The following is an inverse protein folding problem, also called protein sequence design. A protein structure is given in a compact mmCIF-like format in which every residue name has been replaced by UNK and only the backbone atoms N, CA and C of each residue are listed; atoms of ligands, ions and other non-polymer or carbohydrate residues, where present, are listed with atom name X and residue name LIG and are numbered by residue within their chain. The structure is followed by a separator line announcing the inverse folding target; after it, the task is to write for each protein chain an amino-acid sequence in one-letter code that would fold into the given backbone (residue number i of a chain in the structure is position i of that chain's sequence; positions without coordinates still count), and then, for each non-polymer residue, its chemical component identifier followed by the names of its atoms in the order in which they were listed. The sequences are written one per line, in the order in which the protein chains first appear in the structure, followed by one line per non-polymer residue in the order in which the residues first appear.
data_IF_418156590633
#
_entry.id   IF_418156590633
#
_cell.length_a   1.000
_cell.length_b   1.000
_cell.length_c   1.000
_cell.angle_alpha   90.00
_cell.angle_beta   90.00
_cell.angle_gamma   90.00
#
_symmetry.space_group_name_H-M   'P 1'
#
loop_
_entity.id
_entity.type
_entity.pdbx_description
1 polymer ?
#
# COMPACT_ATOMS: atom_id res chain seq x y z
N UNK A 1 -19.92 -20.58 -20.21
CA UNK A 1 -18.79 -21.56 -19.00
C UNK A 1 -18.94 -20.19 -17.41
N UNK A 2 -18.96 -21.07 -16.20
CA UNK A 2 -19.11 -19.91 -15.57
C UNK A 2 -18.16 -19.38 -14.76
N UNK A 3 -17.94 -18.18 -14.21
CA UNK A 3 -16.90 -17.05 -14.25
C UNK A 3 -16.83 -18.07 -12.79
N UNK A 4 -15.56 -18.13 -12.03
CA UNK A 4 -15.30 -18.23 -10.52
C UNK A 4 -15.22 -17.47 -9.55
N UNK A 5 -16.09 -17.65 -8.81
CA UNK A 5 -16.10 -16.52 -7.82
C UNK A 5 -15.04 -16.84 -6.83
N UNK A 6 -13.89 -15.90 -6.95
CA UNK A 6 -12.52 -16.09 -6.13
C UNK A 6 -12.24 -14.54 -5.35
N UNK A 7 -13.36 -14.24 -4.94
CA UNK A 7 -13.36 -12.58 -3.86
C UNK A 7 -12.54 -13.06 -2.53
N UNK A 8 -10.92 -12.52 -2.02
CA UNK A 8 -11.12 -13.07 -1.20
C UNK A 8 -11.72 -12.32 -0.24
N UNK A 9 -11.90 -12.08 1.37
CA UNK A 9 -12.29 -12.09 2.90
C UNK A 9 -11.58 -10.24 2.43
N UNK A 10 -12.43 -9.77 2.13
CA UNK A 10 -12.21 -7.99 2.55
C UNK A 10 -12.36 -8.48 4.10
N UNK A 11 -11.25 -7.17 4.30
CA UNK A 11 -11.64 -6.61 5.88
C UNK A 11 -13.21 -6.94 5.95
N UNK A 12 -13.37 -7.29 7.02
CA UNK A 12 -14.82 -7.28 7.89
C UNK A 12 -14.99 -6.33 7.93
N UNK A 13 -16.15 -5.36 7.02
CA UNK A 13 -16.96 -4.53 7.89
C UNK A 13 -18.17 -5.20 8.90
N UNK A 14 -17.53 -4.26 9.86
CA UNK A 14 -18.64 -5.03 11.02
C UNK A 14 -20.47 -4.74 10.38
N UNK A 15 -20.84 -6.13 10.57
CA UNK A 15 -21.86 -6.23 9.71
C UNK A 15 -23.26 -5.18 10.29
N UNK A 16 -23.44 -4.36 9.24
CA UNK A 16 -24.70 -3.33 9.67
C UNK A 16 -23.93 -1.65 9.56
N UNK A 17 -22.64 -1.61 9.14
CA UNK A 17 -22.39 -0.21 8.59
C UNK A 17 -22.15 0.15 7.38
N UNK A 18 -23.14 0.99 6.47
CA UNK A 18 -22.90 1.73 5.06
C UNK A 18 -21.29 1.84 5.12
N UNK A 19 -20.67 1.69 3.60
CA UNK A 19 -19.43 1.95 3.59
C UNK A 19 -19.44 3.52 3.30
N UNK A 20 -18.45 4.09 3.62
CA UNK A 20 -17.94 5.71 2.86
C UNK A 20 -18.02 5.72 1.67
N UNK A 21 -17.23 5.12 1.18
CA UNK A 21 -17.69 4.45 -0.37
C UNK A 21 -17.63 3.24 -0.99
N UNK A 22 -18.13 3.08 -2.03
CA UNK A 22 -18.22 1.90 -2.35
C UNK A 22 -18.13 1.92 -4.32
N UNK A 23 -17.18 0.66 -4.64
CA UNK A 23 -17.24 0.43 -6.04
C UNK A 23 -17.35 -0.83 -6.26
N UNK A 24 -18.08 -0.76 -7.49
CA UNK A 24 -18.60 -1.81 -8.02
C UNK A 24 -18.37 -2.05 -9.43
N UNK A 25 -17.33 -3.04 -9.51
CA UNK A 25 -17.36 -3.87 -11.31
C UNK A 25 -17.04 -2.63 -12.24
N UNK A 26 -16.17 -1.40 -11.86
CA UNK A 26 -15.71 -0.12 -12.34
C UNK A 26 -15.02 -0.59 -13.43
N UNK A 27 -15.04 0.08 -14.81
CA UNK A 27 -14.38 0.00 -15.75
C UNK A 27 -13.80 1.42 -16.83
N UNK A 28 -12.88 1.70 -17.45
CA UNK A 28 -12.51 2.81 -17.72
C UNK A 28 -11.65 2.50 -19.12
N UNK A 29 -12.33 3.14 -20.19
CA UNK A 29 -11.40 2.55 -21.34
C UNK A 29 -11.14 4.17 -22.16
N UNK A 30 -9.98 4.18 -22.14
CA UNK A 30 -9.61 5.71 -22.76
C UNK A 30 -9.04 5.14 -24.26
N UNK A 31 -9.24 5.77 -25.27
CA UNK A 31 -9.07 5.58 -26.56
C UNK A 31 -8.81 4.17 -27.30
N UNK A 32 -9.69 2.91 -26.51
CA UNK A 32 -9.54 1.86 -27.16
C UNK A 32 -8.46 1.05 -25.40
N UNK A 33 -8.02 1.81 -24.94
CA UNK A 33 -6.95 1.49 -24.12
C UNK A 33 -7.72 1.16 -22.77
N UNK A 34 -8.04 -0.24 -21.74
CA UNK A 34 -8.50 -0.64 -20.64
C UNK A 34 -7.64 0.28 -19.92
N UNK A 35 -7.86 1.38 -19.02
CA UNK A 35 -7.11 1.70 -17.59
C UNK A 35 -7.82 1.56 -16.61
N UNK A 36 -8.78 0.98 -16.19
CA UNK A 36 -9.16 0.43 -15.14
C UNK A 36 -10.52 -0.77 -15.88
N UNK A 37 -10.02 -2.13 -15.10
CA UNK A 37 -10.64 -3.01 -15.28
C UNK A 37 -11.37 -3.78 -13.96
N UNK A 38 -12.41 -3.85 -14.28
CA UNK A 38 -13.16 -4.86 -13.26
C UNK A 38 -12.86 -4.34 -11.61
N UNK A 39 -12.84 -3.37 -11.21
CA UNK A 39 -12.40 -2.96 -10.07
C UNK A 39 -13.62 -2.70 -9.27
N UNK A 40 -13.62 -3.60 -7.80
CA UNK A 40 -14.87 -3.59 -6.74
C UNK A 40 -13.91 -3.32 -5.50
N UNK A 41 -14.77 -2.22 -5.03
CA UNK A 41 -14.01 -2.38 -3.07
C UNK A 41 -14.77 -1.24 -2.59
N UNK A 42 -14.53 -1.86 -1.00
CA UNK A 42 -15.18 -0.43 -0.27
C UNK A 42 -14.03 -0.06 0.91
N UNK A 43 -14.99 1.06 1.18
CA UNK A 43 -14.08 2.38 2.02
C UNK A 43 -15.23 2.63 3.22
N UNK A 44 -14.64 1.66 4.91
CA UNK A 44 -15.28 2.03 5.86
C UNK A 44 -15.23 3.54 6.45
N UNK A 45 -16.12 3.87 7.49
CA UNK A 45 -16.09 5.06 7.88
C UNK A 45 -15.03 5.08 8.60
N UNK A 46 -14.27 5.97 8.50
CA UNK A 46 -12.81 6.72 9.12
C UNK A 46 -11.26 5.92 8.20
N UNK A 47 -11.55 5.02 7.50
CA UNK A 47 -10.37 3.95 7.31
C UNK A 47 -9.37 5.14 6.70
N UNK A 48 -8.63 4.52 6.15
CA UNK A 48 -7.35 5.65 5.22
C UNK A 48 -7.10 4.06 3.99
N UNK A 49 -7.92 4.31 3.33
CA UNK A 49 -7.39 3.01 2.04
C UNK A 49 -6.65 3.54 1.30
N UNK A 50 -5.76 2.93 0.83
CA UNK A 50 -4.45 2.94 0.13
C UNK A 50 -4.68 2.51 -1.50
N UNK A 51 -4.72 3.16 -2.39
CA UNK A 51 -4.02 2.71 -3.69
C UNK A 51 -3.02 2.42 -4.25
N UNK A 52 -2.44 1.47 -4.17
CA UNK A 52 -0.11 1.38 -4.45
C UNK A 52 -0.50 0.78 -5.60
N UNK A 53 0.38 1.15 -6.81
CA UNK A 53 0.98 0.22 -7.60
C UNK A 53 2.14 1.00 -8.95
N UNK A 54 2.65 0.39 -9.79
CA UNK A 54 3.23 1.55 -10.40
C UNK A 54 2.67 2.46 -11.49
N UNK A 55 3.10 3.19 -12.11
CA UNK A 55 2.94 3.91 -13.18
C UNK A 55 1.93 3.93 -14.15
N UNK A 56 0.42 4.44 -13.77
CA UNK A 56 -0.61 4.07 -15.41
C UNK A 56 -0.82 2.60 -15.22
N UNK A 57 -1.21 2.45 -13.93
CA UNK A 57 -2.09 0.80 -13.24
C UNK A 57 -3.45 1.04 -13.33
N UNK A 58 -4.06 2.23 -13.03
CA UNK A 58 -5.14 2.56 -12.94
C UNK A 58 -5.54 3.70 -11.66
N UNK A 59 -4.86 3.47 -11.04
CA UNK A 59 -5.00 4.45 -9.32
C UNK A 59 -5.94 5.93 -9.70
N UNK A 60 -5.19 7.00 -10.30
CA UNK A 60 -5.75 8.13 -9.93
C UNK A 60 -6.69 7.83 -11.21
N UNK A 61 -7.14 7.52 -12.08
CA UNK A 61 -8.45 7.33 -12.84
C UNK A 61 -9.41 7.03 -12.06
N UNK A 62 -9.25 5.39 -10.89
CA UNK A 62 -10.47 4.84 -10.00
C UNK A 62 -10.33 6.33 -9.36
N UNK A 63 -9.45 6.86 -8.09
CA UNK A 63 -9.42 8.15 -7.68
C UNK A 63 -10.72 9.28 -8.35
N UNK A 64 -10.18 9.51 -9.53
CA UNK A 64 -10.81 10.87 -10.38
C UNK A 64 -12.29 10.60 -10.51
N UNK A 65 -12.50 9.27 -10.96
CA UNK A 65 -13.73 8.39 -10.76
C UNK A 65 -14.69 8.45 -9.95
N UNK A 66 -14.32 8.33 -8.31
CA UNK A 66 -15.01 8.61 -7.60
C UNK A 66 -14.86 9.97 -6.92
N UNK A 67 -13.98 10.83 -7.47
CA UNK A 67 -14.24 12.38 -7.16
C UNK A 67 -15.42 12.86 -8.56
N UNK A 68 -15.51 12.04 -9.15
CA UNK A 68 -16.84 12.88 -10.71
C UNK A 68 -16.10 13.69 -11.53
N UNK A 69 -14.88 13.66 -11.65
CA UNK A 69 -13.66 14.08 -13.01
C UNK A 69 -13.78 13.37 -13.92
N UNK A 70 -14.03 11.71 -13.78
CA UNK A 70 -13.50 10.96 -14.95
C UNK A 70 -15.21 9.92 -14.72
N UNK A 71 -15.82 10.02 -16.04
CA UNK A 71 -17.17 9.08 -16.40
C UNK A 71 -16.58 7.91 -16.70
N UNK A 72 -17.03 6.92 -16.01
CA UNK A 72 -16.88 5.32 -15.98
C UNK A 72 -17.54 4.79 -17.34
N UNK A 73 -16.74 3.83 -17.62
CA UNK A 73 -17.35 2.73 -18.58
C UNK A 73 -18.11 1.60 -18.50
N UNK A 74 -18.14 1.22 -17.27
CA UNK A 74 -19.28 0.04 -17.06
C UNK A 74 -19.03 0.04 -15.01
N UNK A 75 -19.55 -0.15 -14.48
CA UNK A 75 -19.79 -0.31 -13.07
C UNK A 75 -20.65 0.80 -12.35
N UNK A 76 -20.56 0.94 -11.38
CA UNK A 76 -21.38 1.59 -9.94
C UNK A 76 -20.30 2.33 -9.33
N UNK A 77 -20.46 3.89 -8.94
CA UNK A 77 -19.58 4.28 -7.86
C UNK A 77 -21.04 5.23 -6.55
N UNK A 78 -20.68 4.48 -5.35
CA UNK A 78 -21.63 5.22 -4.19
C UNK A 78 -20.89 5.75 -3.39
N UNK A 79 -21.23 6.99 -2.37
CA UNK A 79 -21.00 7.46 -1.61
C UNK A 79 -22.06 7.76 -0.30
N UNK A 80 -21.42 6.77 0.57
CA UNK A 80 -22.52 6.38 1.59
C UNK A 80 -23.78 5.46 0.59
N UNK A 81 -25.21 5.57 0.61
CA UNK A 81 -26.04 5.44 0.21
C UNK A 81 -26.33 5.48 -1.19
N UNK A 82 -25.56 6.66 -1.42
CA UNK A 82 -26.28 7.16 -2.55
C UNK A 82 -25.40 6.97 -3.67
N UNK A 83 -26.16 6.44 -5.23
CA UNK A 83 -25.69 5.95 -6.39
C UNK A 83 -25.07 7.48 -6.96
N UNK A 84 -23.51 7.71 -6.80
CA UNK A 84 -23.09 8.62 -7.72
C UNK A 84 -22.49 8.89 -9.27
N UNK A 85 -22.25 7.79 -9.74
CA UNK A 85 -22.19 7.03 -10.80
C UNK A 85 -22.64 5.85 -11.30
N UNK A 86 -23.10 5.47 -12.21
CA UNK A 86 -23.61 4.13 -12.79
C UNK A 86 -23.42 4.22 -14.55
N UNK A 87 -22.99 3.60 -15.24
CA UNK A 87 -22.76 3.40 -16.65
C UNK A 87 -24.14 2.87 -17.15
N UNK A 88 -24.07 2.03 -16.19
CA UNK A 88 -25.85 1.08 -17.01
C UNK A 88 -26.96 1.96 -17.31
N UNK A 89 -27.31 3.15 -16.22
CA UNK A 89 -28.24 4.02 -15.94
C UNK A 89 -27.57 5.31 -16.58
N UNK A 90 -26.70 5.77 -17.57
CA UNK A 90 -26.26 6.78 -17.97
C UNK A 90 -26.06 7.75 -16.81
N UNK A 91 -26.08 7.38 -15.32
CA UNK A 91 -25.56 8.40 -14.15
C UNK A 91 -24.99 9.13 -13.88
N UNK A 92 -24.80 9.99 -14.02
CA UNK A 92 -22.94 10.57 -13.80
C UNK A 92 -23.34 12.41 -13.14
N UNK A 93 -23.03 11.82 -11.19
CA UNK A 93 -23.14 13.50 -10.56
C UNK A 93 -21.76 13.91 -10.48
N UNK A 94 -21.78 15.49 -11.12
CA UNK A 94 -20.62 16.06 -11.25
C UNK A 94 -19.80 16.16 -9.71
N UNK A 95 -18.56 16.64 -9.65
CA UNK A 95 -17.59 17.18 -8.58
C UNK A 95 -18.57 17.81 -7.45
N UNK A 96 -18.70 18.59 -7.89
CA UNK A 96 -19.55 19.84 -7.42
C UNK A 96 -20.45 19.40 -6.20
N UNK A 97 -21.47 18.67 -6.71
CA UNK A 97 -22.57 18.05 -6.16
C UNK A 97 -22.24 16.69 -5.35
N UNK A 98 -20.60 16.18 -5.37
CA UNK A 98 -20.48 15.22 -4.93
C UNK A 98 -19.97 15.45 -3.16
N UNK A 99 -20.06 14.64 -2.32
CA UNK A 99 -19.80 15.38 -0.67
C UNK A 99 -18.32 14.51 -0.65
N UNK A 100 -17.24 14.89 -1.22
CA UNK A 100 -15.53 14.64 -1.31
C UNK A 100 -14.94 15.97 -1.31
N UNK A 101 -14.10 15.69 -0.52
CA UNK A 101 -12.59 16.75 -0.62
C UNK A 101 -11.81 16.41 -1.62
N UNK A 102 -11.03 16.78 -2.32
CA UNK A 102 -9.62 16.21 -3.42
C UNK A 102 -8.43 16.80 -2.78
N UNK A 103 -7.62 16.93 -2.70
CA UNK A 103 -6.14 17.44 -3.06
C UNK A 103 -5.07 16.55 -3.88
N UNK A 104 -5.08 17.43 -5.01
CA UNK A 104 -4.19 16.88 -6.31
C UNK A 104 -2.70 17.29 -5.96
N UNK A 105 -2.21 16.33 -6.70
CA UNK A 105 -0.88 16.22 -6.81
C UNK A 105 -0.24 17.24 -7.22
N UNK A 106 -0.37 18.68 -7.68
CA UNK A 106 -0.03 19.94 -7.82
C UNK A 106 -0.13 20.97 -6.33
N UNK A 107 -1.20 20.35 -5.45
CA UNK A 107 -2.11 21.17 -4.56
C UNK A 107 -3.08 22.60 -5.24
N UNK A 108 -2.93 22.48 -6.34
CA UNK A 108 -3.70 23.86 -7.07
C UNK A 108 -4.19 24.84 -6.08
N UNK A 109 -2.83 25.14 -5.34
CA UNK A 109 -3.01 26.36 -4.74
C UNK A 109 -3.29 27.56 -5.81
N UNK A 110 -3.88 28.68 -5.21
CA UNK A 110 -4.21 29.78 -6.13
C UNK A 110 -3.37 31.05 -5.74
N UNK A 111 -2.07 31.29 -6.70
CA UNK A 111 -1.19 32.04 -6.04
C UNK A 111 -1.27 33.52 -5.64
N UNK A 112 -2.30 33.65 -6.17
CA UNK A 112 -2.77 35.51 -5.84
C UNK A 112 -3.64 35.63 -5.24
N UNK A 113 -3.99 34.23 -4.13
CA UNK A 113 -4.97 34.87 -3.36
C UNK A 113 -3.98 34.43 -1.28
N UNK A 114 -4.44 34.87 -0.61
CA UNK A 114 -4.12 34.54 0.38
C UNK A 114 -4.17 33.14 1.21
N UNK A 115 -3.25 32.71 2.55
CA UNK A 115 -3.81 31.27 2.55
C UNK A 115 -5.37 31.37 3.01
N UNK A 116 -5.45 32.09 3.58
CA UNK A 116 -7.03 32.31 4.50
C UNK A 116 -8.23 32.64 3.44
N UNK A 117 -8.13 33.33 1.78
CA UNK A 117 -9.09 32.78 0.75
C UNK A 117 -8.82 31.56 -0.01
N UNK A 118 -7.53 30.99 0.36
CA UNK A 118 -7.34 29.65 -0.59
C UNK A 118 -8.73 28.86 0.53
N UNK A 119 -8.54 28.71 1.20
CA UNK A 119 -9.15 27.76 2.14
C UNK A 119 -10.58 27.86 2.48
N UNK A 120 -10.83 29.67 2.25
CA UNK A 120 -12.02 30.39 2.18
C UNK A 120 -13.07 29.78 0.90
N UNK A 121 -12.48 29.81 -0.39
CA UNK A 121 -12.72 29.72 -1.22
C UNK A 121 -14.27 28.84 -1.79
N UNK A 122 -13.98 27.38 -1.28
CA UNK A 122 -14.92 26.09 -1.88
C UNK A 122 -16.18 26.71 -0.64
N UNK A 123 -16.33 27.27 0.43
CA UNK A 123 -17.33 27.72 1.73
C UNK A 123 -17.88 28.99 0.65
N UNK A 124 -17.23 30.08 0.08
CA UNK A 124 -17.67 30.86 -0.41
C UNK A 124 -18.38 31.09 -1.71
N UNK A 125 -18.01 29.88 -2.60
CA UNK A 125 -18.59 29.35 -3.58
C UNK A 125 -19.82 28.85 -3.27
N UNK A 126 -20.15 28.18 -1.96
CA UNK A 126 -21.13 28.00 -1.51
C UNK A 126 -22.43 28.83 -0.97
N UNK A 127 -21.80 29.91 -0.98
CA UNK A 127 -22.50 31.16 -0.65
C UNK A 127 -22.57 31.22 1.12
N UNK A 128 -22.14 30.39 1.71
CA UNK A 128 -21.77 30.22 3.38
C UNK A 128 -21.89 31.54 4.12
N UNK A 129 -22.32 31.48 5.29
CA UNK A 129 -22.49 32.80 5.79
C UNK A 129 -21.11 33.75 6.34
N UNK A 130 -20.20 34.94 5.93
CA UNK A 130 -19.29 35.17 6.42
C UNK A 130 -18.57 35.02 8.06
N UNK A 131 -19.63 34.87 9.17
CA UNK A 131 -19.47 34.44 10.03
C UNK A 131 -18.74 33.05 10.31
N UNK A 132 -19.53 32.26 9.69
CA UNK A 132 -18.83 30.94 9.34
C UNK A 132 -17.79 30.56 8.87
N UNK A 133 -17.91 31.26 7.44
CA UNK A 133 -16.47 31.03 6.58
C UNK A 133 -15.36 31.69 7.35
N UNK A 134 -15.05 33.03 8.46
CA UNK A 134 -14.40 32.80 9.53
C UNK A 134 -14.19 31.39 10.22
N UNK A 135 -15.18 30.99 10.88
CA UNK A 135 -14.98 29.97 11.81
C UNK A 135 -14.53 29.06 10.93
N UNK A 136 -14.72 28.00 10.06
CA UNK A 136 -14.50 27.29 9.57
C UNK A 136 -12.86 27.09 9.19
N UNK A 137 -12.54 28.28 8.22
CA UNK A 137 -10.90 28.73 8.28
C UNK A 137 -10.48 28.34 9.05
N UNK A 138 -10.70 28.86 10.01
CA UNK A 138 -9.85 29.45 11.50
C UNK A 138 -9.77 27.97 11.80
N UNK A 139 -10.85 26.97 12.31
CA UNK A 139 -10.48 25.81 12.77
C UNK A 139 -9.65 24.87 11.55
N UNK A 140 -10.26 24.90 10.24
CA UNK A 140 -9.30 24.05 8.85
C UNK A 140 -7.32 24.57 9.21
N UNK A 141 -7.47 25.71 9.10
CA UNK A 141 -6.02 25.91 9.68
C UNK A 141 -5.57 25.45 10.92
N UNK A 142 -5.94 25.89 11.59
CA UNK A 142 -5.80 25.19 13.21
C UNK A 142 -5.43 23.70 13.07
N UNK A 143 -5.91 22.96 12.40
CA UNK A 143 -5.44 21.29 12.42
C UNK A 143 -4.99 21.29 11.65
N UNK A 144 -4.51 21.87 10.79
CA UNK A 144 -2.60 21.65 9.93
C UNK A 144 -1.98 22.60 10.12
N UNK A 145 -1.82 23.26 11.37
CA UNK A 145 -1.16 23.89 11.92
C UNK A 145 -0.14 25.07 11.53
N UNK A 146 -1.56 25.98 10.60
CA UNK A 146 -1.47 26.92 9.63
C UNK A 146 -1.71 28.35 10.23
N UNK A 147 -2.81 28.55 10.93
CA UNK A 147 -3.19 29.51 11.43
C UNK A 147 -2.15 30.76 11.82
N UNK A 148 -1.13 30.91 11.29
CA UNK A 148 -0.42 31.74 12.03
C UNK A 148 0.08 32.58 10.95
N UNK A 149 -0.47 31.62 9.47
CA UNK A 149 0.16 32.09 8.13
C UNK A 149 -1.18 32.66 7.43
N UNK A 150 -2.23 32.99 7.99
CA UNK A 150 -3.28 32.99 7.28
C UNK A 150 -3.52 34.09 6.18
N UNK A 151 -3.09 35.34 6.77
CA UNK A 151 -2.75 36.33 5.82
C UNK A 151 -2.02 36.61 4.52
N UNK A 152 -1.04 35.42 4.58
CA UNK A 152 0.43 35.45 3.68
C UNK A 152 -0.28 34.88 2.57
N UNK A 153 0.38 35.29 1.79
CA UNK A 153 0.31 34.93 0.03
C UNK A 153 0.45 33.78 0.11
N UNK A 154 0.00 32.61 -0.84
CA UNK A 154 0.29 31.58 -0.89
C UNK A 154 1.61 31.19 -1.27
N UNK A 155 2.38 31.91 -2.43
CA UNK A 155 3.79 31.81 -3.20
C UNK A 155 4.77 32.08 -2.45
N UNK A 156 3.80 32.57 -0.96
CA UNK A 156 5.66 32.65 -0.07
C UNK A 156 5.73 31.65 0.96
N UNK A 157 4.93 30.49 0.34
CA UNK A 157 4.71 29.28 1.21
C UNK A 157 6.34 27.81 1.00
N UNK A 158 6.32 27.54 1.67
CA UNK A 158 7.09 26.35 1.75
C UNK A 158 5.86 24.75 0.34
N UNK A 159 7.07 24.35 0.03
CA UNK A 159 5.76 23.14 -0.82
C UNK A 159 4.89 22.47 0.27
N UNK A 160 5.49 21.75 1.72
CA UNK A 160 5.01 21.34 2.92
C UNK A 160 3.97 22.33 3.52
N UNK A 161 4.10 23.84 3.34
CA UNK A 161 2.73 24.63 3.68
C UNK A 161 1.57 24.69 2.67
N UNK A 162 2.21 24.28 1.68
CA UNK A 162 1.22 24.91 0.40
C UNK A 162 0.42 22.80 0.45
N UNK A 163 1.14 22.26 1.01
CA UNK A 163 0.17 20.74 1.15
C UNK A 163 -0.49 20.62 2.62
N UNK A 164 -0.06 21.44 3.34
CA UNK A 164 -1.43 21.72 4.84
C UNK A 164 -2.64 22.84 3.83
N UNK A 165 -2.25 23.66 3.26
CA UNK A 165 -3.64 24.22 2.87
C UNK A 165 -4.06 23.93 2.00
N UNK A 166 -3.57 23.10 1.32
CA UNK A 166 -4.83 21.90 0.42
C UNK A 166 -5.18 21.30 0.84
N UNK A 167 -4.70 20.63 2.21
CA UNK A 167 -5.72 19.87 3.40
C UNK A 167 -6.52 20.54 3.76
N UNK A 168 -6.35 21.39 4.06
CA UNK A 168 -7.28 22.32 4.78
C UNK A 168 -8.85 22.93 3.96
N UNK A 169 -8.13 23.58 2.74
CA UNK A 169 -9.29 23.35 1.94
C UNK A 169 -10.07 22.44 1.81
N UNK A 170 -9.40 21.40 0.98
CA UNK A 170 -10.57 20.11 1.17
C UNK A 170 -11.19 19.77 2.72
N UNK A 171 -10.96 20.10 3.53
CA UNK A 171 -11.17 19.61 4.94
C UNK A 171 -12.75 20.12 5.22
N UNK A 172 -12.29 21.89 4.61
CA UNK A 172 -13.24 22.85 5.28
C UNK A 172 -14.63 22.48 4.97
N UNK A 173 -15.00 21.46 4.10
CA UNK A 173 -16.34 21.92 3.46
C UNK A 173 -16.89 20.65 4.43
N UNK A 174 -16.69 19.68 5.59
CA UNK A 174 -16.72 18.74 5.82
C UNK A 174 -16.89 17.21 5.11
N UNK A 175 -15.95 16.86 4.13
CA UNK A 175 -16.38 15.95 3.04
C UNK A 175 -16.54 14.51 4.02
N UNK A 176 -17.69 13.63 3.47
CA UNK A 176 -17.74 12.17 4.09
C UNK A 176 -16.43 11.41 3.46
N UNK A 177 -15.86 11.47 2.48
CA UNK A 177 -14.60 11.19 1.95
C UNK A 177 -13.54 11.90 1.34
N UNK A 178 -12.04 11.88 1.80
CA UNK A 178 -11.10 12.80 1.92
C UNK A 178 -10.32 12.20 0.67
N UNK A 179 -10.21 12.36 -1.07
CA UNK A 179 -9.60 11.77 -2.11
C UNK A 179 -8.35 12.06 -2.20
N UNK A 180 -6.98 12.20 -1.72
CA UNK A 180 -6.32 12.50 -1.85
C UNK A 180 -5.56 11.93 -2.96
N UNK A 181 -4.59 12.61 -4.38
CA UNK A 181 -3.72 11.95 -5.69
C UNK A 181 -2.55 12.55 -5.74
N UNK A 182 -1.62 11.83 -5.03
CA UNK A 182 0.07 11.55 -4.73
C UNK A 182 0.56 12.62 -4.30
N UNK A 183 -0.10 13.19 -2.77
CA UNK A 183 -0.25 14.79 -2.24
C UNK A 183 1.28 14.78 -1.49
N UNK A 184 2.27 13.63 -1.75
CA UNK A 184 3.54 14.06 -1.16
C UNK A 184 4.62 13.83 -2.44
N UNK A 185 4.25 13.93 -3.52
CA UNK A 185 5.39 13.57 -4.80
C UNK A 185 6.12 14.83 -5.23
N UNK A 186 5.66 15.45 -4.48
CA UNK A 186 6.95 17.05 -5.20
C UNK A 186 7.40 17.53 -3.54
N UNK A 187 7.48 16.91 -2.52
CA UNK A 187 8.19 17.03 -1.31
C UNK A 187 9.65 16.53 -1.37
N UNK A 188 10.75 16.77 -0.66
CA UNK A 188 12.04 16.30 -0.71
C UNK A 188 12.07 15.21 0.36
N UNK A 189 12.82 14.28 0.62
CA UNK A 189 12.66 12.84 1.57
C UNK A 189 11.76 13.45 2.99
N UNK A 190 12.88 14.13 3.43
CA UNK A 190 13.02 14.82 5.46
C UNK A 190 11.42 14.85 5.20
N UNK A 191 10.99 16.41 3.98
CA UNK A 191 9.77 16.81 4.32
C UNK A 191 8.32 15.44 4.48
N UNK A 192 8.80 14.69 3.34
CA UNK A 192 7.99 13.86 3.10
C UNK A 192 7.75 12.54 4.09
N UNK A 193 8.54 12.09 5.19
CA UNK A 193 8.75 11.56 6.17
C UNK A 193 7.51 12.54 7.37
N UNK A 194 7.73 13.72 7.39
CA UNK A 194 6.76 14.72 8.65
C UNK A 194 6.04 14.73 7.97
N UNK A 195 5.31 14.83 7.01
CA UNK A 195 4.17 14.89 6.25
C UNK A 195 3.12 13.76 6.76
N UNK A 196 3.66 12.54 6.01
CA UNK A 196 2.97 10.76 6.68
C UNK A 196 3.02 11.15 7.89
N UNK A 197 3.47 11.44 9.04
CA UNK A 197 3.13 11.39 10.13
C UNK A 197 1.90 12.38 10.67
N UNK A 198 1.88 13.66 10.34
CA UNK A 198 1.10 14.83 10.10
C UNK A 198 -0.20 14.44 9.40
N UNK A 199 -0.17 13.26 8.53
CA UNK A 199 -1.26 13.04 7.44
C UNK A 199 -1.80 12.25 8.98
N UNK A 200 -1.48 11.02 9.30
CA UNK A 200 -2.14 9.89 10.30
C UNK A 200 -2.29 10.68 11.31
N UNK A 201 -1.80 11.23 11.79
CA UNK A 201 -2.57 12.06 12.93
C UNK A 201 -3.66 13.03 12.96
N UNK A 202 -3.91 13.30 11.73
CA UNK A 202 -4.62 14.39 11.53
C UNK A 202 -5.60 13.05 11.01
N UNK A 203 -5.79 12.28 10.27
CA UNK A 203 -6.59 11.09 10.16
C UNK A 203 -7.33 10.64 11.54
N UNK A 204 -6.50 10.53 12.53
CA UNK A 204 -6.70 9.60 13.37
C UNK A 204 -7.51 10.66 14.78
N UNK A 205 -6.96 11.76 14.64
CA UNK A 205 -7.56 13.26 15.30
C UNK A 205 -9.22 13.74 14.97
N UNK A 206 -9.43 13.78 13.46
CA UNK A 206 -10.54 13.61 12.55
C UNK A 206 -11.79 12.75 12.40
N UNK A 207 -10.98 11.51 12.17
CA UNK A 207 -11.66 10.49 12.18
C UNK A 207 -11.96 10.45 10.45
N UNK A 208 -11.52 11.18 9.70
CA UNK A 208 -12.13 11.10 7.95
C UNK A 208 -11.87 9.98 7.56
N UNK A 209 -12.11 9.77 6.72
CA UNK A 209 -12.62 8.28 5.44
C UNK A 209 -11.33 9.24 4.25
N UNK A 210 -10.30 8.46 4.39
CA UNK A 210 -9.43 9.00 3.39
C UNK A 210 -9.37 7.82 1.96
N UNK A 211 -9.60 7.93 0.45
CA UNK A 211 -8.74 7.30 -0.15
C UNK A 211 -6.79 8.37 -0.52
N UNK A 212 -6.56 7.46 -0.37
CA UNK A 212 -4.99 7.63 -0.57
C UNK A 212 -4.80 7.19 -2.25
N UNK A 213 -3.86 8.04 -3.15
CA UNK A 213 -3.05 7.36 -4.28
C UNK A 213 -1.67 7.32 -4.20
N UNK A 214 -0.62 6.27 -4.22
CA UNK A 214 0.85 6.89 -4.46
C UNK A 214 1.47 5.78 -4.94
N UNK A 215 2.68 5.93 -5.46
CA UNK A 215 3.28 5.09 -5.94
C UNK A 215 4.14 4.28 -4.95
N UNK A 216 4.83 5.32 -3.68
CA UNK A 216 5.23 5.28 -2.86
C UNK A 216 5.05 3.97 -1.71
N UNK A 217 6.10 3.05 -1.91
CA UNK A 217 5.57 1.77 -0.66
C UNK A 217 5.70 2.47 1.10
N UNK A 218 6.87 3.11 0.97
CA UNK A 218 6.93 3.61 2.37
C UNK A 218 5.26 3.99 2.68
N UNK A 219 5.20 5.30 1.55
CA UNK A 219 3.97 5.72 2.58
C UNK A 219 2.65 5.03 2.90
N UNK A 220 2.64 3.80 1.37
CA UNK A 220 1.50 3.12 1.77
C UNK A 220 1.54 2.07 2.93
N UNK A 221 2.55 1.80 3.23
CA UNK A 221 2.99 0.55 4.35
C UNK A 221 2.89 1.69 5.97
N UNK A 222 2.99 2.79 5.92
CA UNK A 222 3.14 3.52 7.05
C UNK A 222 1.57 4.62 7.42
N UNK A 223 1.13 5.22 6.20
CA UNK A 223 -0.25 5.24 6.28
C UNK A 223 -1.46 4.57 6.18
N UNK A 224 -1.60 3.69 6.11
CA UNK A 224 -2.49 2.89 5.65
C UNK A 224 -3.45 2.09 6.67
N UNK A 225 -4.81 1.76 6.73
CA UNK A 225 -5.43 1.14 7.49
C UNK A 225 -5.17 -0.19 6.41
N UNK A 226 -5.54 -0.01 5.29
CA UNK A 226 -5.51 -0.98 4.13
C UNK A 226 -5.20 -0.68 3.01
N UNK A 227 -4.75 -1.62 2.45
CA UNK A 227 -3.64 -1.04 1.07
C UNK A 227 -4.25 -2.08 0.08
N UNK A 228 -4.60 -1.40 -1.36
CA UNK A 228 -4.98 -1.94 -2.63
C UNK A 228 -3.65 -1.84 -3.48
N UNK A 229 -3.23 -2.94 -3.91
CA UNK A 229 -2.02 -3.47 -5.31
C UNK A 229 -3.09 -3.02 -6.52
N UNK A 230 -2.43 -2.19 -7.24
CA UNK A 230 -3.17 -1.87 -8.01
C UNK A 230 -1.87 -3.02 -9.50
N UNK A 231 -2.34 -3.61 -10.91
CA UNK A 231 -1.95 -3.68 -11.50
C UNK A 231 -2.60 -3.98 -13.11
N UNK A 232 -2.06 -3.34 -14.13
CA UNK A 232 -2.10 -3.12 -15.28
C UNK A 232 -3.89 -2.80 -15.15
N UNK A 233 -4.73 -1.82 -14.53
CA UNK A 233 -5.85 -1.40 -14.64
C UNK A 233 -6.53 -2.97 -13.42
N UNK A 234 -6.22 -3.47 -12.77
CA UNK A 234 -7.15 -4.57 -11.69
C UNK A 234 -6.22 -4.96 -10.43
N UNK A 235 -7.22 -4.97 -9.35
CA UNK A 235 -6.48 -5.43 -8.02
C UNK A 235 -6.07 -6.79 -8.13
N UNK A 236 -4.19 -6.47 -7.84
CA UNK A 236 -3.65 -7.82 -7.43
C UNK A 236 -3.66 -8.14 -6.25
N UNK A 237 -4.12 -7.45 -5.30
CA UNK A 237 -3.96 -7.62 -3.80
C UNK A 237 -4.60 -6.68 -3.14
N UNK A 238 -5.87 -6.98 -1.73
CA UNK A 238 -6.08 -5.96 -1.06
C UNK A 238 -5.82 -6.61 0.54
N UNK A 239 -5.23 -5.81 1.57
CA UNK A 239 -5.38 -6.53 2.41
C UNK A 239 -4.18 -4.99 3.46
N UNK A 240 -4.34 -5.62 4.68
CA UNK A 240 -3.97 -4.69 5.55
C UNK A 240 -2.40 -4.57 5.02
N UNK A 241 -1.42 -3.46 5.60
CA UNK A 241 0.08 -3.07 5.24
C UNK A 241 0.89 -4.82 5.57
N UNK A 242 1.24 -5.14 6.65
CA UNK A 242 1.05 -6.48 7.20
C UNK A 242 1.06 -7.57 5.97
N UNK A 243 -0.36 -7.64 5.64
CA UNK A 243 -0.61 -8.86 4.79
C UNK A 243 -0.18 -8.67 3.35
N UNK A 244 0.05 -7.09 2.97
CA UNK A 244 0.56 -7.32 1.38
C UNK A 244 2.22 -7.72 1.60
N UNK A 245 2.62 -7.19 2.79
CA UNK A 245 4.39 -7.10 2.74
C UNK A 245 4.76 -8.64 2.99
N UNK A 246 4.23 -8.99 4.46
CA UNK A 246 4.11 -10.06 4.79
C UNK A 246 4.00 -11.72 3.98
N UNK A 247 2.63 -11.27 3.23
CA UNK A 247 2.10 -12.34 2.35
C UNK A 247 1.71 -11.99 1.82
N UNK A 248 2.21 -11.79 0.07
CA UNK A 248 2.13 -11.54 -0.68
C UNK A 248 1.70 -12.89 -1.48
N UNK A 249 0.46 -12.20 -2.39
CA UNK A 249 -0.51 -13.31 -3.48
C UNK A 249 0.22 -13.61 -4.79
N UNK A 250 1.04 -12.81 -4.99
CA UNK A 250 1.80 -12.84 -6.31
C UNK A 250 3.25 -12.74 -6.41
N UNK A 251 4.46 -13.10 -7.10
CA UNK A 251 5.46 -12.50 -7.60
C UNK A 251 5.52 -11.03 -7.80
N UNK A 252 4.68 -10.67 -8.43
CA UNK A 252 4.53 -9.33 -8.70
C UNK A 252 4.16 -8.11 -7.27
N UNK A 253 3.54 -8.94 -6.74
CA UNK A 253 2.95 -8.02 -5.34
C UNK A 253 4.25 -8.10 -4.74
N UNK A 254 4.92 -9.49 -4.39
CA UNK A 254 6.37 -9.50 -3.46
C UNK A 254 7.43 -8.79 -4.40
N UNK A 255 7.55 -8.55 -5.02
CA UNK A 255 8.99 -8.03 -5.84
C UNK A 255 8.27 -6.42 -5.85
N UNK A 256 6.73 -5.75 -6.20
CA UNK A 256 6.60 -4.43 -6.15
C UNK A 256 6.66 -3.62 -4.50
N UNK A 257 6.43 -4.52 -4.01
CA UNK A 257 6.23 -3.89 -2.43
C UNK A 257 7.81 -3.89 -1.68
N UNK A 258 8.53 -4.56 -2.22
CA UNK A 258 9.62 -4.35 -1.38
C UNK A 258 10.87 -5.59 -1.59
N UNK A 259 11.88 -5.64 -1.78
CA UNK A 259 13.17 -6.38 -2.08
C UNK A 259 12.23 -7.61 -1.34
N UNK A 260 12.60 -8.75 -2.48
CA UNK A 260 12.53 -10.06 -1.87
C UNK A 260 13.58 -11.02 -2.68
N UNK A 261 13.73 -12.06 -1.71
CA UNK A 261 14.25 -13.05 -2.77
C UNK A 261 13.22 -14.45 -2.74
N UNK A 262 13.48 -14.79 -3.79
CA UNK A 262 12.78 -15.82 -4.54
C UNK A 262 13.81 -17.21 -4.87
N UNK A 263 13.31 -18.21 -4.08
CA UNK A 263 13.63 -19.70 -4.04
C UNK A 263 13.08 -20.76 -4.71
N UNK A 264 13.90 -21.01 -6.20
CA UNK A 264 12.53 -21.88 -6.46
C UNK A 264 13.15 -23.16 -6.29
N UNK A 265 11.93 -24.07 -5.94
CA UNK A 265 11.93 -25.17 -5.24
C UNK A 265 10.93 -26.24 -5.76
N UNK A 266 10.68 -27.66 -5.28
CA UNK A 266 9.58 -28.91 -5.53
C UNK A 266 9.49 -29.64 -4.23
N UNK A 267 8.22 -29.34 -4.04
CA UNK A 267 7.61 -30.27 -2.50
C UNK A 267 7.91 -31.75 -2.80
N UNK A 268 8.60 -32.15 -1.47
CA UNK A 268 8.82 -32.88 -1.33
C UNK A 268 7.47 -33.90 -0.10
N UNK A 269 6.87 -32.78 0.20
CA UNK A 269 5.84 -33.87 1.63
C UNK A 269 5.66 -32.89 2.61
N UNK A 270 4.92 -32.92 2.98
CA UNK A 270 4.79 -32.70 4.41
C UNK A 270 6.10 -32.47 5.43
N UNK A 271 5.87 -31.41 6.45
CA UNK A 271 7.01 -31.21 6.94
C UNK A 271 6.53 -31.92 8.58
N UNK A 272 7.19 -32.14 9.65
CA UNK A 272 7.85 -32.35 10.74
C UNK A 272 6.11 -31.93 11.78
N UNK A 273 6.07 -30.67 11.19
CA UNK A 273 5.21 -29.54 11.65
C UNK A 273 3.98 -29.57 11.28
N UNK A 274 2.66 -29.51 11.87
CA UNK A 274 1.59 -29.33 11.72
C UNK A 274 1.33 -28.10 10.59
N UNK A 275 0.92 -27.80 9.45
CA UNK A 275 1.04 -27.24 8.26
C UNK A 275 2.67 -26.48 7.96
N UNK A 276 3.00 -27.18 7.98
CA UNK A 276 4.53 -27.41 7.07
C UNK A 276 4.97 -28.25 5.96
N UNK A 277 5.91 -27.76 4.85
CA UNK A 277 5.97 -28.32 3.81
C UNK A 277 7.66 -28.47 3.54
N UNK A 278 8.26 -29.68 3.37
CA UNK A 278 9.66 -29.72 3.10
C UNK A 278 9.74 -29.70 1.30
N UNK A 279 10.16 -28.23 1.10
CA UNK A 279 10.63 -27.85 -0.16
C UNK A 279 12.47 -28.20 -0.54
N UNK A 280 12.92 -28.94 -1.40
CA UNK A 280 14.06 -29.20 -2.29
C UNK A 280 14.56 -27.99 -3.01
N UNK A 281 15.12 -27.26 -2.88
CA UNK A 281 16.05 -25.83 -3.42
C UNK A 281 17.16 -27.22 -4.75
N UNK A 282 17.28 -28.33 -4.49
CA UNK A 282 18.53 -29.21 -5.03
C UNK A 282 19.18 -30.13 -3.78
N UNK A 283 20.38 -28.97 -3.91
CA UNK A 283 20.86 -30.22 -2.55
C UNK A 283 20.22 -29.71 -1.29
N UNK A 284 19.62 -28.59 -1.48
CA UNK A 284 18.98 -28.26 0.27
C UNK A 284 17.56 -28.60 0.30
N UNK A 285 17.30 -28.44 1.48
CA UNK A 285 15.81 -28.69 2.14
C UNK A 285 15.25 -27.48 2.73
N UNK A 286 14.65 -27.12 2.52
CA UNK A 286 13.77 -25.99 3.12
C UNK A 286 12.52 -26.04 3.73
N UNK A 287 12.16 -26.13 5.08
CA UNK A 287 10.51 -26.05 5.58
C UNK A 287 10.22 -24.50 5.47
N UNK A 288 9.08 -24.68 4.93
CA UNK A 288 7.90 -23.62 4.98
C UNK A 288 6.69 -23.31 5.74
N UNK A 289 5.94 -22.25 6.25
CA UNK A 289 4.67 -22.81 6.88
C UNK A 289 3.84 -22.35 5.77
N UNK A 290 3.00 -23.20 5.51
CA UNK A 290 1.74 -23.23 4.38
C UNK A 290 1.00 -22.63 5.89
N UNK A 291 1.04 -20.95 5.93
CA UNK A 291 0.11 -20.06 6.73
C UNK A 291 -1.58 -20.23 6.02
N UNK A 292 -2.34 -20.34 6.95
CA UNK A 292 -3.72 -20.29 6.58
C UNK A 292 -3.97 -18.65 5.75
N UNK A 293 -4.55 -19.05 4.81
CA UNK A 293 -4.96 -18.10 3.55
C UNK A 293 -4.25 -17.93 2.49
N UNK A 294 -2.96 -18.96 2.61
CA UNK A 294 -1.99 -18.95 1.32
C UNK A 294 -3.28 -18.86 -0.01
N UNK A 295 -2.15 -18.13 -0.82
CA UNK A 295 -2.69 -18.18 -2.93
C UNK A 295 -3.10 -19.66 -3.03
N UNK A 296 -3.02 -20.68 -2.58
CA UNK A 296 -3.09 -22.03 -2.88
C UNK A 296 -4.62 -22.48 -2.26
N UNK A 297 -5.55 -22.04 -2.03
CA UNK A 297 -6.34 -22.04 -1.46
C UNK A 297 -7.29 -23.49 -2.51
N UNK A 298 -7.49 -24.44 -2.06
CA UNK A 298 -7.82 -25.38 -2.99
C UNK A 298 -7.09 -26.14 -3.57
N UNK A 299 -5.50 -25.60 -3.96
CA UNK A 299 -4.69 -26.33 -4.79
C UNK A 299 -3.71 -27.85 -3.97
N UNK A 300 -4.37 -28.97 -3.55
CA UNK A 300 -3.37 -30.15 -3.21
C UNK A 300 -2.03 -30.00 -3.68
N UNK A 301 -1.26 -29.47 -2.60
CA UNK A 301 0.03 -29.31 -3.24
C UNK A 301 0.33 -30.88 -3.05
N UNK A 302 0.97 -31.50 -3.86
CA UNK A 302 1.66 -33.08 -3.91
C UNK A 302 2.84 -32.91 -3.96
N UNK A 303 3.77 -33.70 -3.95
CA UNK A 303 4.83 -34.36 -4.17
C UNK A 303 5.37 -33.99 -5.57
N UNK A 304 6.48 -33.39 -5.67
CA UNK A 304 6.33 -33.23 -7.06
C UNK A 304 6.24 -31.75 -7.99
N UNK A 305 5.03 -30.89 -6.75
CA UNK A 305 5.03 -29.95 -7.28
C UNK A 305 5.77 -28.80 -7.35
N UNK A 306 6.35 -27.89 -8.37
CA UNK A 306 7.20 -26.97 -8.39
C UNK A 306 6.65 -25.41 -7.54
N UNK A 307 6.98 -25.22 -6.94
CA UNK A 307 7.33 -24.07 -6.17
C UNK A 307 8.01 -22.49 -5.95
N UNK A 308 7.40 -21.70 -5.98
CA UNK A 308 8.54 -20.45 -5.05
C UNK A 308 8.26 -19.80 -4.39
N UNK A 309 9.21 -20.09 -2.80
CA UNK A 309 9.55 -19.37 -2.22
C UNK A 309 9.77 -17.93 -2.06
N UNK A 310 9.33 -17.36 -1.11
CA UNK A 310 9.71 -15.94 -1.10
C UNK A 310 10.16 -15.95 0.38
N UNK A 311 11.60 -14.89 0.71
CA UNK A 311 11.81 -14.24 1.56
C UNK A 311 12.26 -13.13 1.58
N UNK A 312 12.05 -11.90 2.76
CA UNK A 312 12.66 -10.63 2.59
C UNK A 312 13.90 -10.64 3.28
N UNK A 313 14.38 -9.96 2.84
CA UNK A 313 16.59 -9.48 3.38
C UNK A 313 16.77 -9.68 4.40
N UNK A 314 15.47 -8.99 5.27
CA UNK A 314 15.88 -8.52 6.64
C UNK A 314 15.19 -10.16 8.01
N UNK A 315 14.68 -10.59 6.73
CA UNK A 315 14.15 -12.12 7.77
C UNK A 315 15.38 -13.53 7.63
N UNK A 316 16.45 -13.19 6.79
CA UNK A 316 17.30 -13.84 6.58
C UNK A 316 18.40 -13.44 7.80
N UNK A 317 18.88 -14.12 8.87
CA UNK A 317 19.78 -13.65 9.93
C UNK A 317 21.02 -13.99 9.77
N UNK A 318 22.24 -13.76 9.58
CA UNK A 318 23.61 -13.88 9.68
C UNK A 318 24.10 -14.64 10.97
N UNK A 319 24.05 -15.87 11.83
CA UNK A 319 25.23 -16.05 12.79
C UNK A 319 26.27 -15.89 13.05
N UNK A 320 26.76 -15.03 13.97
CA UNK A 320 28.05 -14.79 14.20
C UNK A 320 28.50 -15.95 15.58
N UNK A 321 29.69 -16.16 14.82
CA UNK A 321 30.73 -17.56 15.68
C UNK A 321 30.88 -16.75 17.26
N UNK A 322 30.40 -17.46 18.08
CA UNK A 322 30.69 -16.75 19.58
C UNK A 322 29.57 -17.17 20.51
N UNK A 323 28.52 -17.19 20.03
CA UNK A 323 27.17 -16.87 20.80
C UNK A 323 26.58 -18.09 20.60
N UNK A 324 26.58 -19.47 21.22
CA UNK A 324 26.06 -20.72 21.08
C UNK A 324 24.18 -20.37 21.06
N UNK A 325 23.85 -20.14 19.72
CA UNK A 325 22.32 -20.86 20.31
C UNK A 325 21.70 -19.87 20.80
N UNK A 326 21.88 -18.65 20.73
CA UNK A 326 20.67 -17.34 21.09
C UNK A 326 19.90 -16.90 20.09
N UNK A 327 18.68 -18.06 19.45
CA UNK A 327 18.15 -17.39 18.46
C UNK A 327 17.12 -16.04 18.50
N UNK A 328 17.83 -15.17 18.91
CA UNK A 328 17.00 -14.14 19.67
C UNK A 328 16.11 -13.58 18.27
N UNK A 329 14.58 -13.61 18.91
CA UNK A 329 13.91 -13.22 17.73
C UNK A 329 13.24 -14.02 16.42
N UNK A 330 14.14 -15.35 16.90
CA UNK A 330 13.32 -16.29 15.94
C UNK A 330 12.34 -17.33 15.99
N UNK A 331 11.05 -17.58 15.67
CA UNK A 331 10.17 -18.40 16.20
C UNK A 331 10.93 -19.69 15.49
N UNK A 332 10.90 -20.70 16.18
CA UNK A 332 11.21 -22.26 15.82
C UNK A 332 9.91 -22.63 15.07
N UNK A 333 9.99 -23.94 14.27
CA UNK A 333 11.70 -23.95 13.25
C UNK A 333 12.39 -23.42 12.22
N UNK A 334 13.40 -23.40 12.82
CA UNK A 334 14.45 -22.63 11.44
C UNK A 334 15.40 -23.59 10.49
N UNK A 335 15.39 -22.88 9.60
CA UNK A 335 16.32 -23.02 8.51
C UNK A 335 17.31 -22.58 8.72
N UNK A 336 18.42 -23.51 8.39
CA UNK A 336 20.27 -23.63 8.53
C UNK A 336 20.80 -23.51 7.27
N UNK A 337 21.48 -22.76 6.96
CA UNK A 337 22.37 -22.47 5.45
C UNK A 337 23.35 -22.53 5.46
N UNK A 338 24.41 -22.64 4.87
CA UNK A 338 26.04 -21.69 4.71
C UNK A 338 25.86 -21.38 3.16
N UNK A 339 26.84 -20.04 3.33
CA UNK A 339 26.29 -19.31 2.29
C UNK A 339 27.79 -18.72 2.15
N UNK A 340 28.30 -18.46 1.04
CA UNK A 340 29.82 -17.15 0.62
C UNK A 340 28.98 -16.01 0.52
N UNK A 341 30.04 -15.11 0.88
CA UNK A 341 29.48 -13.52 0.76
C UNK A 341 30.42 -13.62 -0.96
N UNK A 342 29.28 -12.47 -1.59
CA UNK A 342 29.47 -12.07 -3.03
C UNK A 342 30.39 -10.56 -3.03
N UNK A 343 29.38 -9.81 -2.19
CA UNK A 343 29.67 -8.38 -1.96
C UNK A 343 28.88 -8.20 -0.53
N UNK A 344 29.43 -7.30 0.32
CA UNK A 344 29.09 -5.93 0.92
C UNK A 344 29.55 -4.66 1.21
N UNK A 345 27.72 -4.16 0.77
CA UNK A 345 27.91 -2.73 0.73
C UNK A 345 26.90 -1.98 2.20
N UNK A 346 27.93 -0.90 2.30
CA UNK A 346 27.37 -0.41 3.55
C UNK A 346 25.85 0.53 3.06
N UNK A 347 25.09 0.62 4.08
CA UNK A 347 23.63 1.33 3.42
C UNK A 347 22.92 2.39 4.71
N UNK A 348 23.90 2.50 5.26
CA UNK A 348 23.92 3.43 6.18
C UNK A 348 23.30 3.13 7.89
N UNK A 349 22.15 2.28 7.58
CA UNK A 349 21.69 1.67 8.54
C UNK A 349 21.87 0.26 8.68
N UNK A 350 21.98 -0.59 7.65
CA UNK A 350 22.43 -1.79 7.60
C UNK A 350 23.72 -2.06 6.43
N UNK A 351 24.12 -3.16 6.68
CA UNK A 351 24.76 -3.96 5.40
C UNK A 351 23.52 -4.68 4.29
N UNK A 352 24.08 -4.17 3.22
CA UNK A 352 23.74 -5.20 2.05
C UNK A 352 24.39 -6.13 1.79
N UNK A 353 24.23 -7.79 2.13
CA UNK A 353 25.01 -8.69 1.77
C UNK A 353 24.66 -9.52 0.14
N UNK A 354 25.08 -9.37 -0.68
CA UNK A 354 24.76 -10.61 -1.66
C UNK A 354 25.31 -11.66 -1.29
N UNK A 355 24.84 -12.55 -1.50
CA UNK A 355 25.63 -14.25 -1.02
C UNK A 355 25.30 -15.43 -1.53
N UNK A 356 26.15 -15.87 -2.24
CA UNK A 356 25.44 -17.69 -2.95
C UNK A 356 25.70 -18.86 -1.66
N UNK A 357 24.13 -19.37 -1.70
CA UNK A 357 24.44 -20.57 -1.37
C UNK A 357 24.65 -21.88 -2.43
N UNK A 358 24.51 -23.02 -1.73
CA UNK A 358 24.76 -24.15 -3.01
C UNK A 358 23.58 -23.73 -4.00
N UNK A 359 22.73 -23.62 -3.75
CA UNK A 359 21.56 -23.79 -5.06
C UNK A 359 20.54 -22.41 -5.55
N UNK A 360 20.96 -20.99 -4.46
CA UNK A 360 20.17 -19.90 -4.91
C UNK A 360 21.10 -18.93 -4.53
N UNK A 361 21.27 -17.75 -5.22
CA UNK A 361 21.53 -16.54 -4.34
C UNK A 361 20.68 -15.78 -3.61
N UNK A 362 21.05 -14.84 -2.60
CA UNK A 362 19.89 -14.34 -2.19
C UNK A 362 20.73 -12.67 -1.21
N UNK A 363 20.00 -12.30 -1.26
CA UNK A 363 20.08 -10.85 -0.94
C UNK A 363 19.37 -10.58 0.82
N UNK A 364 20.82 -9.81 1.63
CA UNK A 364 20.70 -10.17 3.36
C UNK A 364 20.66 -8.26 3.53
N UNK A 365 19.59 -8.12 4.52
CA UNK A 365 19.96 -6.83 5.30
C UNK A 365 20.39 -7.10 6.52
N UNK A 366 21.46 -7.09 6.59
CA UNK A 366 22.97 -7.18 8.20
C UNK A 366 22.32 -6.19 9.32
N UNK A 367 22.92 -6.55 10.05
CA UNK A 367 22.92 -5.35 11.23
C UNK A 367 24.92 -4.73 10.68
N UNK A 368 25.01 -3.72 10.88
CA UNK A 368 25.60 -2.72 10.52
C UNK A 368 27.08 -3.82 11.39
N UNK A 369 27.06 -4.18 12.33
CA UNK A 369 28.12 -5.01 13.33
C UNK A 369 28.52 -6.78 12.74
N UNK A 370 27.69 -6.78 11.35
CA UNK A 370 28.36 -7.94 10.41
C UNK A 370 29.45 -7.46 9.61
N UNK A 371 30.93 -7.98 10.14
CA UNK A 371 32.01 -7.37 9.14
C UNK A 371 32.24 -8.74 8.68
N UNK A 372 31.30 -8.96 7.31
CA UNK A 372 31.80 -10.13 6.55
C UNK A 372 32.25 -9.71 5.01
N UNK A 373 33.92 -10.69 4.79
CA UNK A 373 34.61 -10.23 3.98
C UNK A 373 34.01 -11.00 2.41
N UNK A 374 34.58 -10.55 1.42
CA UNK A 374 33.84 -11.07 -0.07
C UNK A 374 34.69 -12.61 0.32
N UNK A 375 33.82 -14.01 -0.17
CA UNK A 375 34.68 -14.77 0.13
C UNK A 375 34.65 -15.38 1.13
N UNK A 376 33.71 -14.90 2.22
CA UNK A 376 33.75 -15.28 3.87
C UNK A 376 32.21 -16.06 3.85
N UNK A 377 32.42 -17.77 4.57
CA UNK A 377 31.69 -18.69 4.97
C UNK A 377 30.77 -17.49 5.69
N UNK A 378 29.35 -17.30 5.90
CA UNK A 378 28.46 -17.44 6.45
C UNK A 378 27.42 -18.78 6.82
N UNK A 379 27.10 -18.65 8.21
CA UNK A 379 25.96 -19.33 8.68
C UNK A 379 24.70 -18.51 8.68
N UNK A 380 23.55 -18.59 8.06
CA UNK A 380 22.33 -18.00 7.79
C UNK A 380 21.08 -19.24 8.82
N UNK A 381 20.09 -18.12 8.86
CA UNK A 381 19.26 -18.62 9.80
C UNK A 381 17.71 -18.24 8.88
N UNK A 382 16.68 -19.05 8.48
CA UNK A 382 15.62 -18.28 7.73
C UNK A 382 14.16 -19.28 9.06
N UNK A 383 13.67 -18.07 9.66
CA UNK A 383 12.30 -18.89 10.14
C UNK A 383 11.76 -19.66 9.34
N UNK A 384 10.67 -21.18 9.38
CA UNK A 384 10.34 -21.20 8.68
C UNK A 384 8.90 -20.50 8.29
N UNK A 385 8.32 -19.58 9.42
CA UNK A 385 6.96 -18.67 9.00
C UNK A 385 7.48 -17.22 8.17
N UNK A 386 8.83 -17.16 8.00
CA UNK A 386 9.34 -16.01 7.18
C UNK A 386 9.67 -16.99 5.47
N UNK A 387 9.19 -17.95 5.36
CA UNK A 387 9.70 -18.26 4.06
C UNK A 387 8.02 -18.31 3.83
N UNK A 388 7.50 -17.72 2.79
CA UNK A 388 5.76 -17.25 2.02
C UNK A 388 5.96 -18.25 1.05
N UNK A 389 5.56 -19.09 0.30
CA UNK A 389 5.15 -19.70 -0.98
C UNK A 389 4.23 -18.86 -1.62
N UNK A 390 4.57 -19.04 -2.97
CA UNK A 390 3.84 -18.40 -4.52
C UNK A 390 3.65 -19.25 -5.01
N UNK A 391 2.87 -18.88 -5.75
CA UNK A 391 2.88 -19.64 -7.39
C UNK A 391 3.43 -19.28 -8.54
N UNK A 392 3.97 -20.68 -8.95
CA UNK A 392 4.66 -20.47 -10.08
C UNK A 392 3.95 -19.67 -10.90
N UNK A 393 4.98 -19.04 -12.45
CA UNK A 393 4.42 -17.94 -12.82
C UNK A 393 4.06 -18.37 -13.89
N UNK A 394 2.39 -18.86 -14.56
CA UNK A 394 2.14 -19.82 -15.28
C UNK A 394 1.39 -20.78 -14.90
N UNK A 395 1.17 -21.01 -14.47
CA UNK A 395 -0.34 -21.99 -13.56
C UNK A 395 -1.24 -21.42 -13.57
N UNK A 396 -1.76 -20.60 -14.48
CA UNK A 396 -3.06 -20.19 -14.89
C UNK A 396 -4.14 -21.26 -15.19
#
# INVERSE_FOLDING_TARGET
MPVAEGGAPAARLEEGRTPAARVRAISKLFAGALAVNDVSFDVAPGELLTLLGPSGCGKTTTLRAIAGLERISAGEIFLGDRVVSSASRGLHINPEKRDVGMVFQSYAIWPHMSVFDNVAYPLRCRKVQKSEVQRRVREGLRLVEMEAYQDRPATLLSGGQQQRVALARAMVMEPSVLLLDEPLSNLDAQLRVQMRVHIKELQQRTGLTMIYVTHDQAEAMALSDRVIVMNHGVIAQNGTPEEIYGRPRSRFVADFVGAANFIKGEVLGAGVEPHTLRVSTGTETLICSVAQGLAFGERNLTPGSRVVLMVRPEKIFVATDGEGSANVGLKEPVNRLNAIVRTNIFGGNHRELCVNTSDFEARIFASNTVDARKGEMLHLTISTCDLCMLPEEGAQ
#
